data_IF_342869045161
#
_entry.id   IF_342869045161
#
_cell.length_a   1.000
_cell.length_b   1.000
_cell.length_c   1.000
_cell.angle_alpha   90.00
_cell.angle_beta   90.00
_cell.angle_gamma   90.00
#
_symmetry.space_group_name_H-M   'P 1'
#
loop_
_entity.id
_entity.type
_entity.pdbx_description
1 polymer ?
#
# COMPACT_ATOMS: atom_id res chain seq x y z
N UNK A 1 -0.11 10.10 14.07
CA UNK A 1 -0.78 10.90 12.74
C UNK A 1 -0.83 10.68 11.57
N UNK A 2 -1.83 10.39 10.87
CA UNK A 2 -2.11 9.55 9.33
C UNK A 2 -1.63 10.73 8.17
N UNK A 3 -0.88 10.71 7.49
CA UNK A 3 -0.41 11.67 6.79
C UNK A 3 -0.48 11.15 5.22
N UNK A 4 -1.13 11.41 4.65
CA UNK A 4 -1.20 11.33 2.75
C UNK A 4 -0.39 11.87 2.03
N UNK A 5 0.29 11.17 1.45
CA UNK A 5 1.33 11.78 -0.08
C UNK A 5 0.89 11.37 -1.32
N UNK A 6 0.28 12.70 -1.81
CA UNK A 6 -0.34 12.55 -3.04
C UNK A 6 0.35 12.35 -3.92
N UNK A 7 0.38 11.22 -5.02
CA UNK A 7 1.33 10.89 -6.30
C UNK A 7 1.84 12.13 -7.40
N UNK A 8 0.46 12.81 -7.13
CA UNK A 8 0.50 13.91 -8.41
C UNK A 8 0.98 15.29 -7.37
N UNK A 9 1.69 15.18 -6.71
CA UNK A 9 2.21 16.22 -6.12
C UNK A 9 3.69 16.50 -6.71
N UNK A 10 4.05 17.61 -7.50
CA UNK A 10 5.27 17.91 -7.93
C UNK A 10 6.58 17.46 -6.94
N UNK A 11 5.81 17.78 -5.19
CA UNK A 11 7.16 17.12 -4.55
C UNK A 11 7.73 15.81 -4.73
N UNK A 12 8.80 15.70 -4.84
CA UNK A 12 9.69 14.16 -4.98
C UNK A 12 8.92 13.37 -3.80
N UNK A 13 9.52 11.97 -3.63
CA UNK A 13 9.47 11.58 -2.81
C UNK A 13 10.02 11.44 -1.89
N UNK A 14 11.57 11.82 -1.94
CA UNK A 14 12.57 11.99 -1.37
C UNK A 14 11.89 13.67 -0.50
N UNK A 15 11.25 14.62 -0.85
CA UNK A 15 10.87 15.95 -0.24
C UNK A 15 9.81 15.69 0.74
N UNK A 16 8.91 14.40 0.39
CA UNK A 16 8.20 14.24 1.69
C UNK A 16 8.53 13.57 2.83
N UNK A 17 9.32 12.57 2.48
CA UNK A 17 10.08 11.84 3.51
C UNK A 17 10.64 12.78 4.58
N UNK A 18 11.60 13.87 3.88
CA UNK A 18 12.62 14.55 4.75
C UNK A 18 11.42 15.22 5.50
N UNK A 19 9.91 15.73 4.86
CA UNK A 19 9.20 16.61 5.61
C UNK A 19 8.60 15.46 6.85
N UNK A 20 8.17 14.64 6.27
CA UNK A 20 7.29 13.79 7.37
C UNK A 20 8.64 13.05 8.77
N UNK A 21 10.06 12.82 7.97
CA UNK A 21 10.90 12.52 9.69
C UNK A 21 11.32 13.78 10.06
N UNK A 22 11.02 14.83 9.49
CA UNK A 22 11.62 15.99 9.91
C UNK A 22 10.55 16.44 11.47
N UNK A 23 9.50 16.00 10.94
CA UNK A 23 8.37 16.13 12.58
C UNK A 23 8.68 15.76 13.74
N UNK A 24 8.07 16.62 15.04
CA UNK A 24 8.75 15.93 16.48
C UNK A 24 7.83 14.49 16.49
N UNK A 25 7.23 13.85 16.02
CA UNK A 25 5.98 12.92 15.71
C UNK A 25 6.43 11.92 14.60
N UNK A 26 7.42 11.52 14.80
CA UNK A 26 8.22 10.46 13.34
C UNK A 26 6.94 9.61 13.02
N UNK A 27 6.59 9.26 11.64
CA UNK A 27 5.64 8.26 11.50
C UNK A 27 6.68 6.75 11.57
N UNK A 28 6.30 5.79 12.29
CA UNK A 28 7.00 4.69 12.56
C UNK A 28 6.34 3.65 11.30
N UNK A 29 5.67 3.75 10.87
CA UNK A 29 5.32 2.84 9.08
C UNK A 29 4.96 3.43 8.24
N UNK A 30 4.82 3.97 6.96
CA UNK A 30 4.72 4.18 6.03
C UNK A 30 3.85 3.16 5.02
N UNK A 31 2.57 3.46 4.64
CA UNK A 31 1.92 2.94 3.64
C UNK A 31 1.92 3.27 2.38
N UNK A 32 1.93 2.55 1.25
CA UNK A 32 2.17 3.12 0.08
C UNK A 32 1.12 2.57 -0.85
N UNK A 33 0.29 3.02 -1.55
CA UNK A 33 -0.90 2.59 -2.30
C UNK A 33 -0.16 1.42 -3.59
N UNK A 34 0.86 1.08 -3.65
CA UNK A 34 1.35 0.37 -4.64
C UNK A 34 2.60 -0.33 -4.05
N UNK A 35 3.50 -1.38 -4.77
CA UNK A 35 4.43 -1.59 -4.63
C UNK A 35 5.85 -1.27 -5.35
N UNK A 36 5.18 -0.84 -6.67
CA UNK A 36 6.35 -0.07 -7.13
C UNK A 36 6.32 1.19 -6.94
N UNK A 37 5.98 1.84 -6.07
CA UNK A 37 5.85 3.20 -5.18
C UNK A 37 6.58 2.76 -4.14
N UNK A 38 6.38 1.89 -3.28
CA UNK A 38 7.14 1.33 -2.44
C UNK A 38 8.41 0.76 -2.28
N UNK A 39 8.98 0.33 -3.66
CA UNK A 39 10.39 0.18 -3.49
C UNK A 39 10.84 1.38 -3.93
N UNK A 40 10.47 2.45 -4.79
CA UNK A 40 10.89 3.82 -4.43
C UNK A 40 11.10 4.48 -3.33
N UNK A 41 10.31 4.62 -1.84
CA UNK A 41 9.97 4.86 -0.75
C UNK A 41 11.28 4.21 0.22
N UNK A 42 11.74 2.73 -0.13
CA UNK A 42 12.20 1.96 0.72
C UNK A 42 14.01 2.80 0.02
N UNK A 43 14.25 2.99 -1.32
CA UNK A 43 15.73 3.18 -1.70
C UNK A 43 15.45 4.50 -1.57
N UNK A 44 14.80 5.30 -1.39
CA UNK A 44 15.06 6.78 -0.59
C UNK A 44 15.15 6.92 0.59
N UNK A 45 14.34 6.31 1.48
CA UNK A 45 14.94 6.39 3.06
C UNK A 45 16.21 5.71 3.26
N UNK A 46 16.62 4.22 2.74
CA UNK A 46 18.32 3.78 2.73
C UNK A 46 19.14 4.82 2.67
N UNK A 47 19.30 5.51 0.84
CA UNK A 47 20.01 6.38 0.59
C UNK A 47 19.94 7.46 1.40
N UNK A 48 19.28 8.38 2.38
CA UNK A 48 19.20 9.16 3.96
C UNK A 48 19.72 8.31 5.02
N UNK A 49 20.21 7.45 5.28
CA UNK A 49 20.53 6.25 6.53
C UNK A 49 19.13 5.63 7.28
N UNK A 50 17.93 5.46 6.42
CA UNK A 50 16.68 5.16 7.64
C UNK A 50 17.36 3.75 7.60
N UNK A 51 17.21 2.95 8.93
CA UNK A 51 17.05 1.66 8.67
C UNK A 51 15.48 1.09 8.18
N UNK A 52 15.48 0.16 7.92
CA UNK A 52 14.02 -0.48 7.72
C UNK A 52 13.99 -1.75 7.72
N UNK A 53 13.72 -2.61 8.79
CA UNK A 53 12.38 -1.81 9.59
C UNK A 53 12.69 -1.36 10.56
N UNK A 54 13.65 -1.17 11.19
CA UNK A 54 13.99 -1.34 12.68
C UNK A 54 13.63 0.25 13.28
N UNK A 55 13.86 1.62 11.98
CA UNK A 55 13.65 3.05 12.20
C UNK A 55 12.29 3.02 12.25
N UNK A 56 11.65 2.93 10.07
CA UNK A 56 10.44 3.16 10.09
C UNK A 56 10.08 1.66 9.26
N UNK A 57 9.21 1.11 9.31
CA UNK A 57 8.55 -0.20 8.70
C UNK A 57 7.81 0.65 7.59
N UNK A 58 7.95 -0.09 6.31
CA UNK A 58 7.30 0.13 5.01
C UNK A 58 6.42 -0.94 4.48
N UNK A 59 5.36 -0.67 3.77
CA UNK A 59 4.11 -1.73 3.65
C UNK A 59 3.80 -0.58 2.03
N UNK A 60 3.85 -2.13 1.27
CA UNK A 60 3.19 -1.97 -0.27
C UNK A 60 1.98 -2.17 -0.36
N UNK A 61 1.21 -2.01 -1.57
CA UNK A 61 0.09 -2.99 -1.73
C UNK A 61 0.26 -3.59 -3.74
N UNK A 62 -0.40 -4.49 -3.61
CA UNK A 62 -0.47 -5.33 -4.87
C UNK A 62 -0.27 -6.98 -4.98
N UNK A 63 0.57 -7.37 -4.20
CA UNK A 63 1.19 -8.53 -3.53
C UNK A 63 1.83 -8.48 -5.07
N UNK A 64 3.13 -8.06 -5.67
CA UNK A 64 3.71 -8.05 -6.98
C UNK A 64 4.65 -8.72 -7.00
N UNK A 65 5.15 -9.05 -8.22
CA UNK A 65 7.01 -9.73 -8.17
C UNK A 65 7.70 -8.34 -8.07
N UNK A 66 7.17 -7.49 -7.78
CA UNK A 66 8.61 -6.20 -6.89
C UNK A 66 9.01 -6.28 -5.46
N UNK A 67 7.23 -6.31 -4.87
CA UNK A 67 7.29 -6.63 -3.34
C UNK A 67 8.37 -8.12 -3.01
N UNK A 68 8.02 -9.58 -3.55
CA UNK A 68 8.76 -10.44 -3.74
C UNK A 68 10.13 -10.62 -3.97
N UNK A 69 10.65 -9.56 -4.66
CA UNK A 69 11.96 -9.14 -5.53
C UNK A 69 13.23 -8.75 -4.28
N UNK A 70 12.23 -7.48 -3.08
CA UNK A 70 12.73 -6.83 -2.57
C UNK A 70 12.48 -7.04 -1.10
N UNK A 71 11.84 -8.12 -0.45
CA UNK A 71 11.09 -8.52 0.73
C UNK A 71 10.17 -7.75 1.21
N UNK A 72 9.61 -6.79 0.40
CA UNK A 72 8.59 -6.30 0.63
C UNK A 72 7.56 -6.33 1.30
N UNK A 73 7.30 -6.03 2.46
CA UNK A 73 5.62 -6.41 3.22
C UNK A 73 4.33 -5.73 2.39
N UNK A 74 3.52 -6.46 1.95
CA UNK A 74 2.76 -5.99 1.14
C UNK A 74 0.93 -6.30 1.63
N UNK A 75 0.06 -5.39 1.23
CA UNK A 75 -0.96 -5.91 1.46
C UNK A 75 -1.15 -6.78 -0.17
N UNK A 76 -1.95 -8.10 -0.20
CA UNK A 76 -2.68 -8.41 -1.87
C UNK A 76 -3.67 -8.37 -1.54
N UNK A 77 -4.80 -8.34 -2.14
CA UNK A 77 -5.84 -7.77 -2.56
C UNK A 77 -6.73 -8.80 -3.13
N UNK A 78 -7.26 -9.03 -2.65
CA UNK A 78 -8.63 -10.27 -3.98
C UNK A 78 -8.29 -10.42 -5.55
N UNK A 79 -7.67 -11.59 -6.19
CA UNK A 79 -7.33 -11.20 -7.26
C UNK A 79 -8.22 -10.25 -8.64
N UNK A 80 -7.74 -9.65 -9.27
CA UNK A 80 -8.52 -9.16 -10.14
C UNK A 80 -9.65 -9.64 -11.16
N UNK A 81 -9.36 -10.44 -11.34
CA UNK A 81 -10.21 -11.43 -12.69
C UNK A 81 -11.46 -12.02 -11.37
N UNK A 82 -11.35 -12.08 -10.30
CA UNK A 82 -12.60 -12.40 -9.20
C UNK A 82 -13.08 -11.28 -8.99
N UNK A 83 -12.37 -10.26 -8.61
CA UNK A 83 -13.35 -8.56 -8.40
C UNK A 83 -14.26 -8.56 -9.98
N UNK A 84 -13.51 -8.87 -11.39
CA UNK A 84 -13.80 -8.46 -12.19
C UNK A 84 -15.36 -9.06 -12.65
N UNK A 85 -15.08 -10.28 -11.73
CA UNK A 85 -16.49 -11.64 -12.08
C UNK A 85 -17.62 -11.04 -11.03
N UNK A 86 -17.40 -10.77 -9.84
CA UNK A 86 -18.77 -9.77 -8.94
C UNK A 86 -18.76 -8.80 -9.83
N UNK A 87 -18.15 -8.00 -10.23
CA UNK A 87 -18.71 -6.72 -11.08
C UNK A 87 -19.31 -7.01 -12.15
N UNK A 88 -18.93 -7.69 -13.06
CA UNK A 88 -19.42 -8.39 -14.02
C UNK A 88 -21.26 -8.83 -13.96
N UNK A 89 -21.27 -9.25 -12.84
CA UNK A 89 -22.69 -10.38 -12.59
C UNK A 89 -23.72 -9.25 -12.44
N UNK A 90 -23.18 -8.42 -11.45
CA UNK A 90 -24.01 -7.69 -10.82
C UNK A 90 -24.09 -6.30 -11.88
N UNK A 91 -23.55 -5.90 -12.81
CA UNK A 91 -24.06 -4.86 -13.99
C UNK A 91 -24.42 -5.74 -14.89
N UNK A 92 -24.90 -7.66 -15.03
CA UNK A 92 -25.65 -7.73 -15.81
C UNK A 92 -26.94 -8.32 -15.20
N UNK A 93 -26.99 -8.25 -14.17
CA UNK A 93 -28.59 -8.58 -12.66
C UNK A 93 -28.90 -6.77 -13.19
N UNK A 94 -27.89 -5.44 -13.24
CA UNK A 94 -29.07 -4.48 -13.44
C UNK A 94 -29.19 -4.30 -14.59
N UNK A 95 -28.71 -4.41 -15.86
CA UNK A 95 -29.08 -4.65 -17.28
C UNK A 95 -30.34 -5.52 -17.38
N UNK A 96 -30.56 -6.64 -16.70
CA UNK A 96 -31.69 -7.37 -16.81
C UNK A 96 -33.08 -7.11 -15.76
N UNK A 97 -32.48 -5.49 -15.36
CA UNK A 97 -33.63 -5.42 -14.56
C UNK A 97 -34.14 -5.96 -13.53
N UNK A 98 -33.09 -6.86 -12.81
CA UNK A 98 -32.88 -7.59 -11.39
C UNK A 98 -32.54 -6.06 -10.42
N UNK A 99 -32.88 -6.28 -9.24
CA UNK A 99 -32.40 -6.10 -7.82
C UNK A 99 -31.05 -6.52 -7.47
N UNK A 100 -30.28 -5.81 -6.79
CA UNK A 100 -28.98 -6.26 -6.46
C UNK A 100 -29.37 -6.69 -4.82
N UNK A 101 -29.28 -7.75 -4.47
CA UNK A 101 -29.52 -7.66 -2.70
C UNK A 101 -28.20 -7.07 -2.01
N UNK A 102 -26.89 -6.99 -2.51
CA UNK A 102 -25.86 -6.42 -1.83
C UNK A 102 -25.09 -5.48 -2.92
N UNK A 103 -25.67 -4.31 -3.07
CA UNK A 103 -24.84 -3.35 -3.97
C UNK A 103 -23.19 -2.77 -4.18
N UNK A 104 -22.74 -3.12 -2.36
CA UNK A 104 -21.44 -3.20 -1.66
C UNK A 104 -21.20 -4.49 -1.47
N UNK A 105 -20.38 -4.95 -2.29
CA UNK A 105 -19.49 -6.47 -1.94
C UNK A 105 -18.16 -5.61 -1.79
N UNK A 106 -18.26 -5.90 0.01
CA UNK A 106 -16.34 -5.98 0.14
C UNK A 106 -15.69 -7.42 -0.18
N UNK A 107 -14.53 -7.01 -0.75
CA UNK A 107 -13.40 -8.37 -0.91
C UNK A 107 -12.35 -8.08 -0.11
N UNK A 108 -12.02 -9.47 0.34
CA UNK A 108 -10.92 -9.68 1.50
C UNK A 108 -9.04 -9.23 1.23
N UNK A 109 -8.57 -8.54 1.38
CA UNK A 109 -7.37 -8.34 1.87
C UNK A 109 -6.28 -8.79 1.84
N UNK A 110 -5.43 -9.81 2.04
CA UNK A 110 -4.21 -10.05 3.08
C UNK A 110 -3.21 -9.67 3.01
N UNK A 111 -2.58 -9.83 4.14
CA UNK A 111 -1.21 -9.00 4.76
C UNK A 111 -0.41 -10.30 4.23
N UNK A 112 0.96 -9.73 3.48
CA UNK A 112 1.80 -10.46 3.49
C UNK A 112 3.13 -10.09 4.23
N UNK A 113 3.54 -10.46 5.52
CA UNK A 113 4.77 -10.05 5.85
C UNK A 113 5.89 -10.18 4.90
N UNK A 114 7.04 -9.27 4.85
CA UNK A 114 8.38 -9.36 4.32
C UNK A 114 9.47 -8.77 5.19
N UNK A 115 10.24 -8.32 4.88
CA UNK A 115 11.53 -7.87 5.68
C UNK A 115 11.57 -6.74 6.02
N UNK A 116 10.67 -5.61 5.30
CA UNK A 116 10.21 -4.54 5.57
C UNK A 116 9.51 -3.71 6.43
N UNK A 117 8.85 -4.89 7.24
CA UNK A 117 8.20 -4.33 8.33
C UNK A 117 8.70 -5.00 10.04
N UNK A 118 8.02 -4.22 10.72
CA UNK A 118 8.86 -5.04 12.47
C UNK A 118 8.18 -4.27 13.08
N UNK A 119 8.54 -4.89 14.82
CA UNK A 119 7.97 -4.43 15.69
C UNK A 119 7.94 -2.89 15.69
N UNK A 120 7.27 -1.75 16.44
CA UNK A 120 7.66 -0.35 16.67
C UNK A 120 8.18 -0.54 18.18
N UNK A 121 9.40 -0.26 17.79
CA UNK A 121 10.54 0.19 19.02
C UNK A 121 9.90 1.43 19.75
N UNK A 122 9.82 0.83 20.85
CA UNK A 122 9.64 2.18 22.29
C UNK A 122 10.37 2.99 22.79
#
# INVERSE_FOLDING_TARGET
GIHFIDSESPRSAKQVIATMLAQPERPTAICVWSDYYALRVVHELQAIGVRIPEDVSVFGFDGSDVAESIGLSTMVPTPPREIGQIAARKALNLVEGKTLDDPHTTVPVAVEPGATSGPVRE
#
